data_IF_809284829353
#
_entry.id   IF_809284829353
#
_cell.length_a   1.000
_cell.length_b   1.000
_cell.length_c   1.000
_cell.angle_alpha   90.00
_cell.angle_beta   90.00
_cell.angle_gamma   90.00
#
_symmetry.space_group_name_H-M   'P 1'
#
loop_
_entity.id
_entity.type
_entity.pdbx_description
1 polymer ?
#
# COMPACT_ATOMS: atom_id res chain seq x y z
N UNK A 1 -11.78 21.04 15.54
CA UNK A 1 -10.87 20.01 15.99
C UNK A 1 -10.73 19.49 14.61
N UNK A 2 -9.35 19.37 14.41
CA UNK A 2 -9.28 18.25 13.22
C UNK A 2 -9.38 16.57 13.58
N UNK A 3 -10.45 16.11 12.65
CA UNK A 3 -10.15 14.64 12.74
C UNK A 3 -9.20 14.31 11.58
N UNK A 4 -8.36 13.98 13.05
CA UNK A 4 -7.18 13.31 12.28
C UNK A 4 -7.11 12.01 11.64
N UNK A 5 -7.41 11.67 10.81
CA UNK A 5 -7.90 10.46 9.84
C UNK A 5 -6.89 9.22 10.09
N UNK A 6 -6.85 8.22 10.80
CA UNK A 6 -6.13 7.18 11.83
C UNK A 6 -5.51 6.60 10.34
N UNK A 7 -4.36 6.43 10.23
CA UNK A 7 -3.66 6.32 9.24
C UNK A 7 -3.28 4.56 8.94
N UNK A 8 -3.53 3.97 7.94
CA UNK A 8 -3.53 2.64 7.84
C UNK A 8 -2.47 1.78 6.99
N UNK A 9 -2.31 0.51 7.12
CA UNK A 9 -1.05 -0.14 6.60
C UNK A 9 -2.30 -0.30 5.02
N UNK A 10 -1.33 -0.40 4.25
CA UNK A 10 -2.42 -0.35 2.27
C UNK A 10 -2.06 -1.91 2.57
N UNK A 11 -1.44 -2.41 3.15
CA UNK A 11 -1.51 -4.12 2.86
C UNK A 11 -2.35 -4.61 3.79
N UNK A 12 -1.80 -4.81 5.43
CA UNK A 12 -2.54 -5.40 6.46
C UNK A 12 -2.98 -4.91 7.38
N UNK A 13 -3.66 -3.40 6.75
CA UNK A 13 -4.90 -2.27 7.61
C UNK A 13 -4.20 -2.03 8.99
N UNK A 14 -3.41 -2.67 9.76
CA UNK A 14 -2.92 -2.44 10.98
C UNK A 14 -2.87 -0.51 10.67
N UNK A 15 -3.18 -0.03 12.06
CA UNK A 15 -2.73 1.43 11.82
C UNK A 15 -1.36 1.66 12.47
N UNK A 16 -1.58 3.15 12.42
CA UNK A 16 -0.19 3.39 12.64
C UNK A 16 -0.29 3.36 14.73
N UNK A 17 -1.24 3.04 15.45
CA UNK A 17 -0.74 2.62 17.23
C UNK A 17 -0.45 1.46 17.21
N UNK A 18 -0.74 0.45 16.49
CA UNK A 18 -0.30 -0.48 16.44
C UNK A 18 1.04 -0.97 15.68
N UNK A 19 1.68 -0.17 14.59
CA UNK A 19 3.05 -0.77 14.35
C UNK A 19 3.30 0.83 13.19
N UNK A 20 5.12 0.77 13.00
CA UNK A 20 5.14 2.22 12.78
C UNK A 20 4.53 1.98 11.22
N UNK A 21 3.98 2.97 10.81
CA UNK A 21 4.02 3.47 9.26
C UNK A 21 5.33 4.18 8.35
N UNK A 22 5.05 3.98 7.24
CA UNK A 22 6.33 4.04 6.15
C UNK A 22 4.99 5.39 5.39
N UNK A 23 5.71 6.65 5.09
CA UNK A 23 4.85 7.21 4.01
C UNK A 23 5.53 6.98 2.73
N UNK A 24 4.72 6.87 1.66
CA UNK A 24 5.37 6.11 0.20
C UNK A 24 4.19 7.29 -0.60
N UNK A 25 5.34 7.54 -1.63
CA UNK A 25 4.06 8.64 -2.76
C UNK A 25 4.72 7.53 -4.33
N UNK A 26 3.57 7.02 -4.70
CA UNK A 26 3.44 6.63 -6.18
C UNK A 26 2.70 6.89 -7.13
N UNK A 27 3.15 6.96 -8.31
CA UNK A 27 2.00 8.10 -9.33
C UNK A 27 1.27 9.59 -9.02
N UNK A 28 2.29 9.95 -7.63
CA UNK A 28 1.56 11.45 -7.45
C UNK A 28 0.70 10.79 -5.99
N UNK A 29 0.28 10.04 -5.30
CA UNK A 29 -0.46 9.69 -4.10
C UNK A 29 0.32 8.82 -3.46
N UNK A 30 -0.02 9.43 -1.91
CA UNK A 30 0.67 9.36 -0.68
C UNK A 30 0.00 8.53 -0.52
N UNK A 31 0.42 7.24 0.25
CA UNK A 31 -0.31 5.92 1.12
C UNK A 31 0.93 5.88 1.89
N UNK A 32 0.35 4.74 2.84
CA UNK A 32 1.16 4.39 4.19
C UNK A 32 1.39 2.52 4.17
N UNK A 33 2.73 2.45 4.22
CA UNK A 33 2.63 1.12 4.55
C UNK A 33 3.72 0.51 5.56
N UNK A 34 3.92 -0.18 6.34
CA UNK A 34 4.36 -0.75 7.37
C UNK A 34 5.96 -1.63 6.79
N UNK A 35 6.91 -1.27 8.23
CA UNK A 35 7.79 -1.92 7.87
C UNK A 35 8.24 -3.17 7.68
N UNK A 36 7.07 -4.65 8.10
CA UNK A 36 6.58 -6.00 7.93
C UNK A 36 6.14 -5.74 6.45
N UNK A 37 5.43 -5.04 6.06
CA UNK A 37 4.75 -5.21 4.24
C UNK A 37 5.72 -4.51 3.36
N UNK A 38 6.65 -3.93 3.90
CA UNK A 38 7.72 -3.34 2.95
C UNK A 38 8.26 -4.83 2.11
N UNK A 39 9.05 -5.87 2.40
CA UNK A 39 9.49 -5.75 1.49
C UNK A 39 8.85 -6.55 0.41
N UNK A 40 7.39 -6.90 0.52
CA UNK A 40 6.95 -7.17 -0.80
C UNK A 40 6.85 -6.03 -1.35
N UNK A 41 6.78 -5.04 -1.62
CA UNK A 41 7.45 -4.10 -2.92
C UNK A 41 8.44 -4.46 -3.83
N UNK A 42 9.44 -5.34 -2.62
CA UNK A 42 10.65 -5.73 -3.53
C UNK A 42 10.38 -7.25 -4.45
N UNK A 43 10.00 -8.56 -3.83
CA UNK A 43 9.97 -9.74 -3.64
C UNK A 43 8.55 -10.19 -4.33
N UNK A 44 7.40 -9.55 -4.04
CA UNK A 44 5.68 -9.60 -4.05
C UNK A 44 5.48 -8.89 -4.90
N UNK A 45 5.57 -7.69 -5.72
CA UNK A 45 4.90 -6.78 -5.86
C UNK A 45 3.33 -6.87 -6.64
N UNK A 46 3.23 -8.13 -7.31
CA UNK A 46 2.26 -8.23 -7.73
C UNK A 46 1.13 -8.57 -6.45
N UNK A 47 1.25 -9.21 -5.19
CA UNK A 47 -0.01 -8.84 -4.58
C UNK A 47 -0.34 -7.43 -4.22
N UNK A 48 0.79 -6.84 -4.28
CA UNK A 48 0.11 -4.94 -3.94
C UNK A 48 -0.21 -4.59 -5.35
N UNK A 49 -0.17 -5.01 -6.48
CA UNK A 49 -0.79 -4.09 -7.54
C UNK A 49 -2.03 -3.78 -7.82
N UNK A 50 -3.35 -4.51 -6.60
CA UNK A 50 -4.63 -4.17 -6.93
C UNK A 50 -4.93 -3.73 -5.40
N UNK A 51 -3.50 -3.33 -4.91
CA UNK A 51 -4.03 -2.11 -3.33
C UNK A 51 -3.25 -0.80 -3.51
N UNK A 52 -2.37 -0.72 -5.12
CA UNK A 52 -1.60 0.71 -5.13
C UNK A 52 -2.65 1.49 -6.13
N UNK A 53 -2.47 2.44 -6.39
CA UNK A 53 -3.56 3.80 -7.15
C UNK A 53 -3.34 3.13 -8.43
N UNK A 54 -3.92 3.09 -9.01
CA UNK A 54 -3.63 3.22 -10.89
C UNK A 54 -2.50 2.29 -11.13
N UNK A 55 -2.35 0.70 -10.55
CA UNK A 55 -1.85 -0.53 -11.08
C UNK A 55 -3.15 -1.17 -11.87
N UNK A 56 -2.95 -0.84 -13.42
CA UNK A 56 -3.40 -1.62 -14.48
C UNK A 56 -2.99 -3.33 -14.24
N UNK A 57 -3.29 -4.09 -13.78
CA UNK A 57 -3.29 -5.66 -13.96
C UNK A 57 -3.76 -5.82 -15.24
N UNK A 58 -2.49 -6.71 -16.20
CA UNK A 58 -2.35 -6.75 -17.75
C UNK A 58 -3.27 -7.53 -17.52
N UNK A 59 -5.10 -7.38 -17.71
CA UNK A 59 -5.61 -8.67 -18.53
C UNK A 59 -5.11 -9.68 -19.34
N UNK A 60 -5.40 -10.57 -18.71
CA UNK A 60 -3.90 -11.97 -19.46
C UNK A 60 -5.16 -12.12 -20.89
N UNK A 61 -4.43 -11.21 -21.67
CA UNK A 61 -5.07 -12.00 -22.90
C UNK A 61 -5.03 -12.90 -23.38
N UNK A 62 -6.40 -13.55 -23.27
CA UNK A 62 -6.62 -15.08 -23.94
C UNK A 62 -5.64 -15.16 -25.15
N UNK A 63 -4.89 -16.52 -24.66
CA UNK A 63 -3.94 -17.02 -25.85
C UNK A 63 -4.18 -18.98 -26.19
#
# INVERSE_FOLDING_TARGET
MSEQEMKTCLNCKRSEEVTPLLLMTFKGEATHICAQCLPMLIHKTQLLADKLPGIEIPKQSDY
#
